data_IF_241419618990
#
_entry.id   IF_241419618990
#
_cell.length_a   1.000
_cell.length_b   1.000
_cell.length_c   1.000
_cell.angle_alpha   90.00
_cell.angle_beta   90.00
_cell.angle_gamma   90.00
#
_symmetry.space_group_name_H-M   'P 1'
#
loop_
_entity.id
_entity.type
_entity.pdbx_description
1 polymer ?
#
# COMPACT_ATOMS: atom_id res chain seq x y z
N UNK A 1 -10.67 10.18 19.68
CA UNK A 1 -9.39 9.61 20.36
C UNK A 1 -9.00 8.10 19.93
N UNK A 2 -7.94 7.08 19.32
CA UNK A 2 -7.90 6.03 18.73
C UNK A 2 -8.84 4.88 18.85
N UNK A 3 -9.01 4.92 20.15
CA UNK A 3 -9.91 3.76 20.52
C UNK A 3 -11.25 3.84 19.87
N UNK A 4 -12.29 4.74 19.19
CA UNK A 4 -13.23 5.52 18.47
C UNK A 4 -13.39 5.31 17.19
N UNK A 5 -11.77 4.82 17.00
CA UNK A 5 -11.46 4.54 14.91
C UNK A 5 -11.74 3.50 14.15
N UNK A 6 -12.03 2.96 13.99
CA UNK A 6 -12.00 1.69 13.11
C UNK A 6 -10.97 1.32 11.63
N UNK A 7 -9.96 1.51 11.93
CA UNK A 7 -9.37 1.44 10.10
C UNK A 7 -9.05 0.15 9.58
N UNK A 8 -9.94 0.38 8.58
CA UNK A 8 -9.49 -0.75 7.66
C UNK A 8 -8.22 -0.80 7.08
N UNK A 9 -7.52 -1.82 6.65
CA UNK A 9 -6.20 -2.38 5.71
C UNK A 9 -6.19 -3.13 4.96
N UNK A 10 -5.90 -2.42 3.69
CA UNK A 10 -5.77 -3.15 2.43
C UNK A 10 -4.76 -3.89 2.12
N UNK A 11 -4.80 -5.62 1.55
CA UNK A 11 -2.99 -6.12 1.36
C UNK A 11 -2.49 -5.91 3.08
N UNK A 12 -3.24 -6.35 4.34
CA UNK A 12 -2.87 -6.17 5.52
C UNK A 12 -1.69 -7.28 6.19
N UNK A 13 -1.88 -8.24 5.25
CA UNK A 13 -0.40 -9.44 5.13
C UNK A 13 0.87 -9.46 4.54
N UNK A 14 0.95 -8.02 3.70
CA UNK A 14 1.80 -7.65 2.62
C UNK A 14 2.78 -7.24 3.52
N UNK A 15 4.00 -6.99 3.19
CA UNK A 15 5.21 -6.23 3.70
C UNK A 15 5.01 -4.98 4.44
N UNK A 16 4.45 -3.98 3.53
CA UNK A 16 4.44 -2.71 4.20
C UNK A 16 2.69 -2.52 5.10
N UNK A 17 1.92 -3.23 4.57
CA UNK A 17 0.91 -3.60 5.42
C UNK A 17 0.75 -3.95 6.70
N UNK A 18 1.64 -4.94 6.96
CA UNK A 18 1.74 -5.88 8.19
C UNK A 18 2.37 -5.15 8.93
N UNK A 19 3.56 -4.18 8.83
CA UNK A 19 3.96 -3.29 10.05
C UNK A 19 2.95 -1.81 10.17
N UNK A 20 1.86 -1.61 9.19
CA UNK A 20 1.00 -0.62 9.37
C UNK A 20 -0.12 -1.19 10.38
N UNK A 21 -0.76 -2.81 10.11
CA UNK A 21 -0.62 -2.62 10.99
C UNK A 21 -0.52 -2.92 12.54
N UNK A 22 0.49 -3.68 12.71
CA UNK A 22 1.45 -3.04 13.83
C UNK A 22 1.67 -1.97 14.69
N UNK A 23 1.73 -1.43 13.80
CA UNK A 23 1.72 0.23 14.55
C UNK A 23 0.47 1.19 15.08
N UNK A 24 -0.48 0.46 13.84
CA UNK A 24 -1.97 0.91 14.76
C UNK A 24 -2.13 0.46 15.66
N UNK A 25 -1.82 -1.14 16.23
CA UNK A 25 -2.17 -1.74 17.02
C UNK A 25 -1.50 -1.61 18.32
N UNK A 26 -0.51 -1.14 18.11
CA UNK A 26 0.35 -0.73 19.40
C UNK A 26 0.20 0.68 19.92
N UNK A 27 -0.77 1.62 18.86
CA UNK A 27 -1.18 2.47 19.68
C UNK A 27 -3.08 2.19 19.70
N UNK A 28 -3.53 1.00 19.69
CA UNK A 28 -4.67 1.32 20.47
C UNK A 28 -5.53 0.89 20.00
N UNK A 29 -5.29 1.80 18.07
CA UNK A 29 -6.47 1.97 17.03
C UNK A 29 -6.96 0.19 17.00
N UNK A 30 -8.65 -0.04 16.48
CA UNK A 30 -9.41 -1.14 16.19
C UNK A 30 -8.76 -0.99 14.77
N UNK A 31 -8.21 -2.34 14.27
CA UNK A 31 -8.09 -2.54 13.11
C UNK A 31 -8.79 -3.64 12.15
N UNK A 32 -9.45 -3.72 10.98
CA UNK A 32 -10.06 -4.79 10.31
C UNK A 32 -9.10 -4.18 9.20
N UNK A 33 -8.06 -6.06 9.06
CA UNK A 33 -7.19 -5.94 7.90
C UNK A 33 -7.55 -7.15 7.16
N UNK A 34 -7.56 -6.17 6.01
CA UNK A 34 -8.24 -7.15 4.90
C UNK A 34 -7.10 -7.86 4.39
N UNK A 35 -7.00 -9.46 3.83
CA UNK A 35 -6.18 -10.21 3.37
C UNK A 35 -6.97 -11.15 2.45
N UNK A 36 -6.32 -11.10 1.25
CA UNK A 36 -6.99 -12.14 -0.11
C UNK A 36 -6.97 -13.37 0.78
N UNK A 37 -6.35 -14.24 1.48
CA UNK A 37 -6.37 -15.42 1.47
C UNK A 37 -6.19 -15.84 3.27
N UNK A 38 -7.20 -15.39 3.87
CA UNK A 38 -6.67 -15.78 5.21
C UNK A 38 -6.95 -16.81 6.07
N UNK A 39 -7.29 -18.01 4.92
CA UNK A 39 -7.22 -19.17 5.81
C UNK A 39 -6.11 -20.25 5.53
N UNK A 40 -5.40 -19.36 5.14
CA UNK A 40 -3.21 -20.38 4.78
C UNK A 40 -3.00 -19.59 6.24
N UNK A 41 -3.04 -20.41 7.38
CA UNK A 41 -2.19 -19.63 8.68
C UNK A 41 -1.02 -19.30 8.64
N UNK A 42 -0.32 -19.51 7.15
CA UNK A 42 0.88 -19.40 7.26
C UNK A 42 1.43 -17.79 6.87
N UNK A 43 0.07 -17.13 6.29
CA UNK A 43 -0.57 -15.93 5.91
C UNK A 43 -0.84 -14.76 6.76
N UNK A 44 -1.27 -15.65 7.85
CA UNK A 44 -2.07 -14.46 8.74
C UNK A 44 -1.61 -14.29 10.30
N UNK A 45 -0.79 -15.58 10.42
CA UNK A 45 -0.42 -15.79 11.87
C UNK A 45 0.44 -14.41 12.79
N UNK A 46 1.26 -14.05 11.70
CA UNK A 46 2.69 -13.10 12.03
C UNK A 46 1.00 -12.23 12.34
N UNK A 47 0.23 -11.80 11.99
CA UNK A 47 -0.90 -10.83 12.59
C UNK A 47 -2.05 -10.69 13.97
N UNK A 48 -1.96 -11.98 13.71
CA UNK A 48 -2.33 -12.70 14.71
C UNK A 48 -1.70 -12.54 16.36
N UNK A 49 -0.56 -12.94 16.15
CA UNK A 49 0.82 -12.44 17.10
C UNK A 49 1.15 -11.22 17.43
N UNK A 50 0.36 -10.43 16.90
CA UNK A 50 1.08 -8.96 17.29
C UNK A 50 0.18 -8.29 18.58
N UNK A 51 0.94 -7.71 19.51
CA UNK A 51 0.43 -7.47 20.35
C UNK A 51 -0.25 -6.21 20.40
N UNK A 52 -1.42 -6.26 21.22
CA UNK A 52 -2.48 -5.29 21.00
C UNK A 52 -2.39 -4.40 22.35
N UNK A 53 -2.45 -2.91 22.33
CA UNK A 53 -2.44 -2.30 23.16
C UNK A 53 -3.49 -1.94 23.81
N UNK A 54 -4.02 -1.26 25.06
CA UNK A 54 -5.14 -1.34 25.40
C UNK A 54 -6.16 -0.18 24.31
N UNK A 55 -7.45 -1.32 24.35
CA UNK A 55 -8.34 -0.36 23.68
C UNK A 55 -8.65 -0.34 22.31
N UNK A 56 -6.99 -1.50 21.85
CA UNK A 56 -7.06 -1.90 20.08
C UNK A 56 -8.14 -2.92 20.18
N UNK A 57 -8.16 -3.38 18.96
CA UNK A 57 -8.18 -4.80 18.25
C UNK A 57 -8.01 -5.18 17.14
N UNK A 58 -7.84 -6.40 17.02
CA UNK A 58 -7.71 -6.80 15.15
C UNK A 58 -9.02 -7.60 14.76
N UNK A 59 -9.59 -7.28 13.62
CA UNK A 59 -9.76 -8.20 13.02
C UNK A 59 -9.41 -8.47 11.69
N UNK A 60 -9.51 -10.03 11.15
CA UNK A 60 -8.85 -10.43 9.92
C UNK A 60 -10.17 -10.43 8.94
N UNK A 61 -10.15 -10.14 7.90
CA UNK A 61 -11.57 -10.23 6.92
C UNK A 61 -10.66 -10.79 5.63
N UNK A 62 -11.50 -11.99 5.13
CA UNK A 62 -11.04 -11.85 3.60
C UNK A 62 -11.22 -10.90 2.59
N UNK A 63 -10.74 -10.78 1.71
CA UNK A 63 -10.67 -9.47 1.21
C UNK A 63 -9.63 -9.34 0.05
N UNK A 64 -10.28 -9.86 -1.46
CA UNK A 64 -9.60 -9.70 -2.67
C UNK A 64 -10.43 -8.22 -3.35
N UNK A 65 -9.17 -7.19 -3.83
CA UNK A 65 -9.29 -5.76 -3.98
C UNK A 65 -10.65 -5.84 -5.09
N UNK A 66 -10.37 -7.04 -5.96
CA UNK A 66 -10.62 -7.35 -7.19
C UNK A 66 -12.11 -8.20 -7.44
N UNK A 67 -12.67 -8.13 -5.98
CA UNK A 67 -14.44 -8.22 -5.65
C UNK A 67 -14.89 -6.56 -4.75
N UNK A 68 -15.75 -6.26 -5.78
CA UNK A 68 -16.33 -5.27 -4.91
C UNK A 68 -16.86 -5.51 -3.51
N UNK A 69 -17.59 -6.86 -3.66
CA UNK A 69 -18.33 -7.24 -2.41
C UNK A 69 -17.36 -7.54 -1.25
N UNK A 70 -16.01 -7.66 -1.80
CA UNK A 70 -15.12 -8.24 -0.13
C UNK A 70 -14.43 -6.81 0.20
N UNK A 71 -14.79 -5.67 -0.69
CA UNK A 71 -13.92 -4.63 -0.39
C UNK A 71 -15.34 -3.89 0.19
N UNK A 72 -16.47 -3.52 0.14
CA UNK A 72 -17.29 -3.44 1.17
C UNK A 72 -17.62 -3.83 2.21
N UNK A 73 -17.41 -4.98 2.33
CA UNK A 73 -17.64 -5.88 3.59
C UNK A 73 -16.46 -4.86 4.68
N UNK A 74 -15.41 -4.96 3.91
CA UNK A 74 -14.13 -4.58 4.97
C UNK A 74 -14.69 -3.28 5.05
N UNK A 75 -14.85 -2.23 4.42
CA UNK A 75 -14.98 -0.64 4.68
C UNK A 75 -16.24 -0.48 5.46
N UNK A 76 -17.10 -1.50 6.00
CA UNK A 76 -18.13 -1.30 6.88
C UNK A 76 -18.07 -0.81 7.92
N UNK A 77 -18.77 0.00 8.18
CA UNK A 77 -18.60 0.70 9.70
C UNK A 77 -17.23 1.35 10.17
N UNK A 78 -16.33 1.10 9.08
CA UNK A 78 -14.50 2.09 9.16
C UNK A 78 -15.06 3.60 9.03
N UNK A 79 -13.87 3.89 9.96
CA UNK A 79 -13.97 6.05 10.02
C UNK A 79 -12.49 5.94 9.07
N UNK A 80 -11.68 5.26 8.80
CA UNK A 80 -10.31 5.18 7.68
C UNK A 80 -9.80 4.29 7.44
N UNK A 81 -9.33 4.82 6.32
CA UNK A 81 -8.70 3.63 5.15
C UNK A 81 -6.87 3.47 5.28
N UNK A 82 -6.45 2.67 4.78
CA UNK A 82 -4.76 3.07 4.46
C UNK A 82 -4.99 1.64 3.12
N UNK A 83 -4.87 1.82 2.52
CA UNK A 83 -4.74 1.12 0.58
C UNK A 83 -3.90 0.97 0.92
N UNK A 84 -2.93 -0.57 1.18
CA UNK A 84 -1.90 -1.09 0.57
C UNK A 84 -1.33 -2.11 -0.42
N UNK A 85 -2.98 -2.40 -0.47
CA UNK A 85 -3.36 -3.78 -1.97
C UNK A 85 -2.68 -3.13 -3.16
N UNK A 86 -1.18 -3.65 -3.57
CA UNK A 86 -1.15 -4.24 -4.89
C UNK A 86 -0.06 -5.10 -5.14
N UNK A 87 0.16 -5.38 -6.39
CA UNK A 87 1.12 -6.31 -7.64
C UNK A 87 2.45 -5.69 -6.78
N UNK A 88 3.34 -6.13 -6.03
CA UNK A 88 4.67 -5.66 -6.64
C UNK A 88 5.20 -6.49 -7.15
N UNK A 89 5.52 -6.35 -8.79
CA UNK A 89 6.13 -6.84 -9.70
C UNK A 89 6.53 -6.35 -10.97
N UNK A 90 7.62 -6.81 -11.10
CA UNK A 90 8.13 -5.58 -11.77
C UNK A 90 7.96 -5.79 -13.53
N UNK A 91 7.95 -7.20 -13.85
CA UNK A 91 7.86 -7.84 -14.86
C UNK A 91 6.94 -8.99 -14.87
N UNK A 92 5.84 -9.33 -15.85
CA UNK A 92 5.33 -10.05 -16.36
C UNK A 92 5.37 -10.78 -17.30
N UNK A 93 5.00 -12.19 -17.96
CA UNK A 93 4.46 -12.14 -19.40
C UNK A 93 3.44 -11.78 -19.64
N UNK A 94 2.35 -11.60 -18.48
CA UNK A 94 1.05 -10.70 -19.05
C UNK A 94 0.86 -9.73 -17.61
N UNK A 95 1.80 -8.56 -18.11
CA UNK A 95 1.70 -7.76 -17.37
C UNK A 95 0.32 -6.91 -17.01
N UNK A 96 -0.45 -6.74 -18.34
CA UNK A 96 -1.94 -6.46 -17.84
C UNK A 96 -2.79 -7.08 -16.58
N UNK A 97 -2.74 -8.48 -16.61
CA UNK A 97 -3.58 -8.95 -15.78
C UNK A 97 -2.96 -8.82 -14.28
N UNK A 98 -1.68 -9.08 -14.25
CA UNK A 98 -0.85 -9.52 -13.55
C UNK A 98 -0.96 -8.30 -12.26
N UNK A 99 0.01 -6.92 -12.92
CA UNK A 99 0.51 -5.76 -12.41
C UNK A 99 -1.14 -4.66 -12.63
N UNK A 100 -1.20 -4.04 -13.80
CA UNK A 100 -2.07 -3.29 -13.78
C UNK A 100 -3.52 -3.41 -13.20
N UNK A 101 -4.05 -4.83 -13.68
CA UNK A 101 -5.52 -5.19 -13.35
C UNK A 101 -5.24 -5.30 -11.67
N UNK A 102 -4.95 -5.78 -10.97
CA UNK A 102 -4.89 -5.74 -9.85
C UNK A 102 -4.68 -4.44 -8.89
N UNK A 103 -3.68 -3.40 -9.04
CA UNK A 103 -3.60 -2.13 -8.95
C UNK A 103 -4.46 -1.39 -9.19
N UNK A 104 -4.84 -1.10 -10.25
CA UNK A 104 -5.51 -0.29 -11.20
C UNK A 104 -7.58 -0.51 -10.81
N UNK A 105 -8.21 -1.63 -11.05
CA UNK A 105 -9.25 -2.39 -11.00
C UNK A 105 -9.53 -2.09 -9.49
N UNK A 106 -8.12 -2.77 -8.54
CA UNK A 106 -8.38 -2.60 -7.12
C UNK A 106 -8.81 -1.27 -6.08
N UNK A 107 -7.97 -0.32 -7.08
CA UNK A 107 -7.79 1.10 -6.46
C UNK A 107 -9.47 1.67 -7.08
N UNK A 108 -10.05 1.15 -8.05
CA UNK A 108 -11.06 1.68 -8.82
C UNK A 108 -12.20 1.17 -7.84
N UNK A 109 -12.31 0.02 -7.05
CA UNK A 109 -13.56 -0.82 -6.66
C UNK A 109 -13.55 -0.29 -5.38
N UNK A 110 -12.02 0.27 -4.54
CA UNK A 110 -11.99 0.92 -3.56
C UNK A 110 -12.50 2.36 -3.72
N UNK A 111 -12.26 3.01 -4.41
CA UNK A 111 -13.03 4.61 -4.92
C UNK A 111 -14.57 4.19 -4.90
N UNK A 112 -15.00 3.01 -5.50
CA UNK A 112 -16.33 2.98 -5.83
C UNK A 112 -17.27 2.74 -4.27
N UNK A 113 -16.58 2.19 -3.55
CA UNK A 113 -16.85 1.49 -2.15
C UNK A 113 -16.99 3.13 -0.98
N UNK A 114 -15.65 3.66 -1.19
CA UNK A 114 -16.31 4.90 -0.44
C UNK A 114 -16.74 5.66 -0.52
N UNK A 115 -17.61 5.31 -2.09
CA UNK A 115 -18.55 6.46 -2.20
C UNK A 115 -20.20 5.83 -1.51
N UNK A 116 -20.14 4.65 -1.36
CA UNK A 116 -21.32 3.81 -0.24
C UNK A 116 -20.98 3.75 1.58
N UNK A 117 -19.49 4.23 1.61
CA UNK A 117 -19.11 4.17 2.98
C UNK A 117 -18.75 5.46 3.63
N UNK A 118 -19.59 6.57 3.74
CA UNK A 118 -19.61 7.69 3.92
C UNK A 118 -19.04 8.23 5.67
N UNK A 119 -18.76 7.54 6.00
CA UNK A 119 -17.87 7.88 7.16
C UNK A 119 -16.42 7.64 7.49
N UNK A 120 -16.04 7.13 6.62
CA UNK A 120 -14.55 7.17 6.21
C UNK A 120 -14.30 8.53 5.76
N UNK A 121 -13.22 9.27 6.64
CA UNK A 121 -13.11 10.67 6.46
C UNK A 121 -11.12 10.45 6.02
N UNK A 122 -10.51 9.53 6.39
CA UNK A 122 -9.33 9.88 6.11
C UNK A 122 -9.10 8.42 5.47
N UNK A 123 -7.99 9.08 4.16
CA UNK A 123 -7.72 7.96 3.03
C UNK A 123 -6.22 8.16 2.76
N UNK A 124 -5.63 6.67 3.53
CA UNK A 124 -3.82 7.01 3.01
C UNK A 124 -3.88 5.85 1.85
N UNK A 125 -3.15 6.27 1.04
CA UNK A 125 -2.86 5.31 -0.17
C UNK A 125 -1.75 4.91 -0.67
N UNK A 126 -1.47 4.07 -0.37
CA UNK A 126 -0.02 3.44 -0.62
C UNK A 126 0.29 3.76 -2.42
N UNK A 127 1.10 4.97 -2.54
CA UNK A 127 1.71 5.05 -3.88
C UNK A 127 3.44 3.80 -4.59
N UNK A 128 4.60 4.93 -4.67
CA UNK A 128 5.19 4.29 -5.31
C UNK A 128 6.17 5.50 -5.62
N UNK A 129 7.47 5.81 -5.24
CA UNK A 129 8.20 6.66 -6.35
C UNK A 129 8.13 6.09 -7.31
N UNK A 130 8.25 4.87 -8.18
CA UNK A 130 7.55 4.56 -9.52
C UNK A 130 6.46 5.22 -9.90
N UNK A 131 5.73 5.72 -9.23
CA UNK A 131 4.88 7.28 -9.67
C UNK A 131 5.05 8.18 -10.28
N UNK A 132 6.21 8.93 -9.67
CA UNK A 132 6.24 10.41 -9.38
C UNK A 132 7.75 10.49 -10.43
N UNK A 133 8.48 8.70 -10.50
CA UNK A 133 9.63 8.82 -11.18
C UNK A 133 9.94 8.82 -12.62
N UNK A 134 9.83 9.52 -13.92
CA UNK A 134 9.95 9.68 -14.82
C UNK A 134 11.44 8.57 -15.26
N UNK A 135 11.45 7.73 -16.31
CA UNK A 135 12.69 6.39 -16.85
C UNK A 135 13.81 7.54 -17.51
N UNK A 136 13.22 8.63 -17.80
CA UNK A 136 14.43 9.53 -18.20
C UNK A 136 14.35 10.74 -17.30
N UNK A 137 14.96 11.35 -16.73
CA UNK A 137 15.04 12.56 -15.86
C UNK A 137 16.70 13.28 -15.81
N UNK A 138 17.07 14.64 -15.90
CA UNK A 138 17.98 15.38 -16.17
C UNK A 138 18.64 15.32 -14.40
N UNK A 139 20.12 15.07 -14.78
CA UNK A 139 20.82 15.41 -13.43
C UNK A 139 20.11 16.54 -12.66
N UNK A 140 20.09 16.26 -11.45
CA UNK A 140 19.74 17.47 -10.43
C UNK A 140 18.05 17.88 -10.10
N UNK A 141 17.32 16.72 -11.06
CA UNK A 141 15.87 16.82 -11.14
C UNK A 141 15.13 16.38 -9.62
N UNK A 142 14.42 17.42 -9.07
CA UNK A 142 13.71 17.07 -7.67
C UNK A 142 12.37 16.60 -7.87
N UNK A 143 12.12 15.18 -7.37
CA UNK A 143 11.04 14.60 -7.74
C UNK A 143 9.93 15.47 -6.57
N UNK A 144 8.62 15.29 -6.75
CA UNK A 144 7.37 16.06 -5.94
C UNK A 144 6.33 14.93 -6.12
N UNK A 145 5.50 15.47 -5.19
CA UNK A 145 4.24 14.44 -5.51
C UNK A 145 3.36 14.92 -6.95
N UNK A 146 3.84 16.01 -7.56
CA UNK A 146 3.29 16.78 -8.42
C UNK A 146 4.15 16.06 -10.14
N UNK A 147 5.22 15.79 -9.88
CA UNK A 147 5.69 14.99 -11.30
C UNK A 147 4.88 13.48 -11.15
N UNK A 148 5.26 13.13 -12.75
CA UNK A 148 4.34 12.19 -12.93
C UNK A 148 5.02 11.37 -13.75
N UNK A 149 5.46 9.70 -13.45
CA UNK A 149 6.31 9.18 -14.49
C UNK A 149 5.52 9.10 -15.84
N UNK A 150 5.38 9.92 -16.76
CA UNK A 150 4.53 10.19 -17.85
C UNK A 150 5.13 9.33 -18.90
N UNK A 151 6.49 8.45 -18.72
CA UNK A 151 7.28 8.26 -19.63
C UNK A 151 6.78 6.48 -19.63
N UNK A 152 6.31 5.97 -18.34
CA UNK A 152 6.14 4.46 -18.02
C UNK A 152 4.95 3.69 -19.15
N UNK A 153 5.25 2.85 -19.53
CA UNK A 153 4.33 1.73 -20.56
C UNK A 153 4.45 0.56 -19.82
N UNK A 154 3.39 -0.26 -20.66
CA UNK A 154 3.51 -1.58 -20.71
C UNK A 154 4.71 -2.75 -20.63
N UNK A 155 5.40 -1.84 -21.77
CA UNK A 155 6.04 -2.38 -22.05
C UNK A 155 7.91 -1.87 -21.31
N UNK A 156 7.70 -0.83 -21.01
CA UNK A 156 9.13 -0.46 -20.13
C UNK A 156 9.34 -0.68 -18.96
N UNK A 157 7.83 -0.24 -18.23
CA UNK A 157 7.65 0.36 -16.86
C UNK A 157 6.14 -0.07 -16.20
N UNK A 158 5.53 -1.78 -16.61
CA UNK A 158 4.14 -1.63 -15.65
C UNK A 158 3.88 -1.13 -14.67
N UNK A 159 4.91 -1.52 -13.96
CA UNK A 159 4.75 -1.41 -12.54
C UNK A 159 4.39 -0.01 -12.47
N UNK A 160 5.88 1.12 -12.67
CA UNK A 160 5.38 2.19 -13.00
C UNK A 160 4.34 2.88 -13.28
N UNK A 161 3.86 2.38 -14.51
CA UNK A 161 2.55 2.87 -15.40
C UNK A 161 1.39 2.36 -14.56
N UNK A 162 1.14 1.10 -13.55
CA UNK A 162 0.22 0.42 -12.65
C UNK A 162 0.13 1.65 -11.78
N UNK A 163 1.01 2.33 -11.11
CA UNK A 163 1.05 3.04 -10.22
C UNK A 163 1.02 4.89 -10.09
N UNK A 164 1.16 4.69 -11.48
CA UNK A 164 0.66 6.70 -11.94
C UNK A 164 -1.19 6.24 -12.49
N UNK A 165 -1.30 5.29 -12.99
CA UNK A 165 -3.23 5.08 -12.57
C UNK A 165 -3.58 4.84 -11.93
N UNK A 166 -3.35 4.06 -10.87
CA UNK A 166 -3.90 3.60 -9.80
C UNK A 166 -4.15 5.10 -8.71
N UNK A 167 -2.95 5.64 -8.48
CA UNK A 167 -2.90 7.27 -7.72
C UNK A 167 -3.96 8.10 -8.69
N UNK A 168 -3.82 8.63 -9.89
CA UNK A 168 -4.39 9.28 -10.57
C UNK A 168 -5.97 9.37 -10.49
N UNK A 169 -6.61 7.75 -10.52
CA UNK A 169 -7.36 7.31 -10.12
C UNK A 169 -8.58 8.32 -8.83
N UNK A 170 -7.67 7.71 -7.44
CA UNK A 170 -7.90 8.29 -6.07
C UNK A 170 -8.14 9.47 -6.08
N UNK A 171 -6.80 10.01 -6.74
CA UNK A 171 -6.76 11.72 -6.31
C UNK A 171 -7.99 12.44 -7.60
N UNK A 172 -8.24 11.91 -8.62
CA UNK A 172 -9.36 12.09 -9.25
C UNK A 172 -10.76 12.24 -8.49
N UNK A 173 -10.85 10.98 -7.61
CA UNK A 173 -11.95 11.02 -7.40
C UNK A 173 -12.53 11.72 -5.94
N UNK A 174 -11.02 12.06 -5.37
CA UNK A 174 -10.63 12.73 -4.18
C UNK A 174 -10.98 14.40 -4.28
N UNK A 175 -10.84 14.70 -6.01
CA UNK A 175 -11.03 16.04 -6.17
C UNK A 175 -12.60 16.26 -6.73
N UNK A 176 -12.91 15.57 -7.52
CA UNK A 176 -14.40 15.57 -8.17
C UNK A 176 -15.56 15.52 -6.84
N UNK A 177 -15.04 14.82 -6.06
CA UNK A 177 -16.08 14.25 -4.56
C UNK A 177 -15.65 13.99 -3.53
N UNK A 178 -14.50 13.74 -2.93
CA UNK A 178 -14.36 12.88 -2.02
C UNK A 178 -13.77 14.58 -0.86
N UNK A 179 -13.12 15.87 -1.55
CA UNK A 179 -13.04 16.78 -1.22
C UNK A 179 -14.24 17.60 -0.45
N UNK A 180 -15.20 17.41 -1.71
CA UNK A 180 -16.12 18.12 -1.36
C UNK A 180 -17.57 17.52 -0.08
N UNK A 181 -17.13 16.40 0.07
CA UNK A 181 -17.45 15.51 1.24
C UNK A 181 -16.63 15.75 2.77
N UNK A 182 -15.39 16.47 3.03
CA UNK A 182 -14.94 16.96 3.87
C UNK A 182 -13.93 15.46 4.21
N UNK A 183 -13.65 14.28 3.25
CA UNK A 183 -12.70 13.36 3.39
C UNK A 183 -11.20 14.15 2.62
N UNK A 184 -10.54 13.53 3.49
CA UNK A 184 -9.02 13.55 3.66
C UNK A 184 -8.17 12.76 2.51
N UNK A 185 -7.62 12.88 1.39
CA UNK A 185 -6.53 12.01 0.85
C UNK A 185 -5.31 12.65 1.06
N UNK A 186 -4.50 11.53 1.11
CA UNK A 186 -3.01 11.60 1.42
C UNK A 186 -2.49 10.45 0.93
N UNK A 187 -1.20 10.87 -0.39
CA UNK A 187 -0.45 9.47 -1.08
C UNK A 187 1.07 9.29 -0.61
N UNK A 188 1.61 8.45 -0.34
CA UNK A 188 2.47 8.10 0.02
C UNK A 188 3.28 7.35 -1.02
N UNK A 189 4.43 7.36 -1.13
CA UNK A 189 5.16 7.53 -2.33
C UNK A 189 6.66 6.77 -1.51
N UNK A 190 6.41 5.74 -0.81
CA UNK A 190 7.65 4.70 -0.62
C UNK A 190 8.90 4.63 -1.92
N UNK A 191 10.38 4.83 -1.51
CA UNK A 191 11.01 4.15 -2.80
C UNK A 191 11.50 2.58 -2.30
N UNK A 192 12.69 2.23 -2.50
CA UNK A 192 13.11 0.78 -2.15
C UNK A 192 12.88 0.37 -0.35
N UNK A 193 11.74 -0.22 -0.29
CA UNK A 193 11.40 -0.15 1.10
C UNK A 193 12.15 -1.50 1.37
N UNK A 194 13.42 -1.34 2.50
CA UNK A 194 13.87 -2.44 3.13
C UNK A 194 13.50 -2.79 4.70
N UNK A 195 13.84 -3.54 5.63
CA UNK A 195 13.74 -3.77 7.10
C UNK A 195 13.33 -5.43 7.41
N UNK A 196 13.38 -5.42 8.85
CA UNK A 196 12.79 -6.70 9.32
C UNK A 196 11.74 -7.13 8.58
N UNK A 197 11.59 -8.76 7.65
CA UNK A 197 10.32 -9.49 7.40
C UNK A 197 9.57 -9.69 8.61
N UNK A 198 8.55 -9.33 8.77
CA UNK A 198 7.04 -10.14 9.91
C UNK A 198 6.66 -11.88 9.43
N UNK A 199 7.13 -12.09 8.39
CA UNK A 199 6.43 -13.38 8.11
C UNK A 199 8.04 -13.92 6.84
N UNK A 200 8.02 -14.47 6.36
CA UNK A 200 8.69 -15.71 5.25
C UNK A 200 8.24 -15.25 4.13
N UNK A 201 6.75 -15.07 4.45
CA UNK A 201 6.19 -14.18 2.79
C UNK A 201 6.82 -12.81 2.29
N UNK A 202 7.24 -12.49 3.41
CA UNK A 202 7.36 -10.53 2.70
C UNK A 202 9.10 -11.18 1.91
N UNK A 203 9.55 -11.90 1.93
CA UNK A 203 11.48 -12.49 1.31
C UNK A 203 10.60 -12.24 0.05
N UNK A 204 9.73 -11.39 -0.84
CA UNK A 204 9.61 -10.94 -1.92
C UNK A 204 10.20 -9.50 -2.38
N UNK A 205 9.87 -9.16 -3.53
CA UNK A 205 9.94 -7.91 -4.08
C UNK A 205 10.90 -7.39 -3.95
N UNK A 206 11.57 -5.75 -2.85
CA UNK A 206 12.66 -5.06 -2.83
C UNK A 206 13.39 -6.13 -1.50
N UNK A 207 13.19 -6.90 -0.94
CA UNK A 207 13.97 -8.02 -0.01
C UNK A 207 14.35 -8.89 -0.54
N UNK A 208 14.24 -9.28 -1.92
CA UNK A 208 14.90 -10.65 -2.95
C UNK A 208 15.80 -9.96 -3.35
N UNK A 209 16.34 -8.56 -3.45
CA UNK A 209 17.43 -8.08 -4.07
C UNK A 209 18.56 -8.05 -2.71
N UNK A 210 18.40 -8.07 -1.99
CA UNK A 210 18.80 -8.39 -0.73
C UNK A 210 19.37 -9.46 -0.48
N UNK A 211 18.54 -10.71 -0.42
CA UNK A 211 19.01 -11.91 0.04
C UNK A 211 20.00 -12.87 -1.35
N UNK A 212 19.64 -11.80 -2.57
CA UNK A 212 20.72 -11.70 -3.91
C UNK A 212 21.70 -11.72 -3.71
N UNK A 213 21.72 -10.66 -2.79
CA UNK A 213 23.43 -9.79 -2.21
C UNK A 213 23.85 -10.77 -1.69
N UNK A 214 22.86 -10.32 -0.30
CA UNK A 214 23.59 -11.76 0.91
C UNK A 214 24.02 -13.00 0.08
N UNK A 215 23.07 -13.90 -0.41
CA UNK A 215 23.85 -14.77 -1.15
C UNK A 215 24.99 -15.01 -2.18
N UNK A 216 25.48 -13.81 -2.24
CA UNK A 216 26.46 -13.25 -3.75
C UNK A 216 25.95 -13.92 -5.20
N UNK A 217 24.71 -14.18 -4.99
CA UNK A 217 23.80 -14.49 -6.41
C UNK A 217 24.06 -13.56 -7.58
N UNK A 218 24.34 -12.10 -7.46
CA UNK A 218 24.98 -11.15 -8.35
C UNK A 218 26.15 -10.99 -8.58
N UNK A 219 26.95 -11.28 -9.57
CA UNK A 219 27.96 -11.75 -10.01
C UNK A 219 28.94 -9.99 -10.00
N UNK A 220 28.52 -9.06 -10.02
CA UNK A 220 28.99 -8.09 -10.02
C UNK A 220 28.19 -6.99 -9.34
N UNK A 221 29.19 -5.74 -8.72
CA UNK A 221 28.33 -4.71 -8.22
C UNK A 221 28.02 -3.57 -9.35
N UNK A 222 26.94 -3.58 -9.40
CA UNK A 222 25.92 -2.14 -10.36
C UNK A 222 26.23 -1.42 -9.91
N UNK A 223 26.60 0.10 -10.04
CA UNK A 223 27.39 0.95 -9.84
C UNK A 223 25.52 2.05 -9.96
N UNK A 224 24.29 1.77 -8.88
CA UNK A 224 23.31 2.51 -9.25
C UNK A 224 22.69 3.09 -7.45
N UNK A 225 22.90 4.39 -8.20
CA UNK A 225 22.42 5.17 -7.12
C UNK A 225 20.59 4.77 -6.35
N UNK A 226 20.16 4.29 -5.38
CA UNK A 226 18.72 3.75 -5.11
C UNK A 226 18.73 4.30 -3.55
N UNK A 227 17.48 5.21 -4.02
CA UNK A 227 16.82 5.52 -2.90
C UNK A 227 16.34 5.19 -1.63
N UNK A 228 16.58 4.18 -0.47
CA UNK A 228 16.62 3.10 0.20
C UNK A 228 15.65 4.03 1.54
N UNK A 229 14.72 2.88 2.14
CA UNK A 229 13.60 3.61 3.61
C UNK A 229 13.34 2.47 4.14
N UNK A 230 13.29 2.42 5.41
CA UNK A 230 13.08 1.32 6.22
C UNK A 230 11.29 1.33 6.15
N UNK A 231 11.01 0.47 5.85
CA UNK A 231 9.43 -0.17 6.62
C UNK A 231 9.05 -0.05 7.37
N UNK A 232 9.82 0.15 8.74
CA UNK A 232 9.12 0.74 10.00
C UNK A 232 8.46 2.54 10.10
N UNK A 233 9.45 3.37 9.16
CA UNK A 233 9.43 4.04 8.85
C UNK A 233 8.35 4.53 7.80
N UNK A 234 8.13 3.28 6.72
CA UNK A 234 6.95 3.59 6.10
C UNK A 234 5.88 3.22 6.91
N UNK A 235 5.50 2.51 7.57
CA UNK A 235 4.32 2.58 8.47
C UNK A 235 4.15 3.76 9.51
N UNK A 236 5.12 4.18 9.86
CA UNK A 236 4.57 5.16 10.66
C UNK A 236 4.50 6.28 10.22
N UNK A 237 4.68 6.64 8.75
CA UNK A 237 4.98 7.88 8.20
C UNK A 237 2.76 7.50 7.72
N UNK A 238 2.62 5.75 7.36
CA UNK A 238 1.03 6.10 6.64
C UNK A 238 0.58 6.67 8.31
N UNK A 239 0.70 5.77 9.36
CA UNK A 239 -0.50 6.01 10.58
C UNK A 239 -0.38 7.18 11.09
N UNK A 240 0.46 8.07 10.88
CA UNK A 240 0.99 9.76 11.22
C UNK A 240 0.21 10.24 10.57
N UNK A 241 -0.11 9.74 8.43
CA UNK A 241 -1.02 10.56 8.13
C UNK A 241 -2.57 10.40 8.23
N UNK A 242 -2.87 10.01 9.39
CA UNK A 242 -4.47 9.78 9.87
C UNK A 242 -4.61 10.88 9.97
N UNK A 243 -3.56 11.34 11.06
CA UNK A 243 -3.60 12.38 12.10
C UNK A 243 -3.35 14.13 11.46
N UNK A 244 -2.62 14.46 10.12
CA UNK A 244 -2.68 15.08 9.20
C UNK A 244 -3.75 15.85 9.00
N UNK A 245 -4.26 16.58 9.35
CA UNK A 245 -5.56 17.49 8.76
C UNK A 245 -4.99 18.25 7.58
#
# INVERSE_FOLDING_TARGET
MAQDRLVAVTGANGYIGSHVVRVLLERGFRVRAGVRLPHTEERVQHLQKMPIAKGGSLEVLATDVLDSSDVNALLDGCTDLIHTAATVMIRSSNPEEKILSPSVDGTMNVVSALELHPSIRNIIHTSSTAAIRPMKWENGTTLSSEVWAEDATIENNPYGLAKVLAEREIRKWHTDVGSNQGRTLKTIHPCMVFGPPLSSYHLRGSLTILMMLARRSIPAIIPMNINIVDVRDVAESHVRALDMG
#
